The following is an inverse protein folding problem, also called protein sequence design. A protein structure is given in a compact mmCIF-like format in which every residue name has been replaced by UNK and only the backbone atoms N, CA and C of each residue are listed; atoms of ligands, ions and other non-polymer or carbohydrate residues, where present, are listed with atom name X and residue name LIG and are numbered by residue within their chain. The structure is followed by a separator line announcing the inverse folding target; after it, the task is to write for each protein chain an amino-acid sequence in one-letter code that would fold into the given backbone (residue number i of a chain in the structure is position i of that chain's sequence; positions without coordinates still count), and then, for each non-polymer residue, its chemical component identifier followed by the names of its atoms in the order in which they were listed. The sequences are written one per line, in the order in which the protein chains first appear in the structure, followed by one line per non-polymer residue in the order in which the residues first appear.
data_IF_111166209334
#
_entry.id   IF_111166209334
#
_cell.length_a   1.000
_cell.length_b   1.000
_cell.length_c   1.000
_cell.angle_alpha   90.00
_cell.angle_beta   90.00
_cell.angle_gamma   90.00
#
_symmetry.space_group_name_H-M   'P 1'
#
loop_
_entity.id
_entity.type
_entity.pdbx_description
1 polymer ?
#
# COMPACT_ATOMS: atom_id res chain seq x y z
N UNK A 1 5.15 6.06 -1.41
CA UNK A 1 5.93 5.57 -3.33
C UNK A 1 6.79 7.26 -2.69
N UNK A 2 8.44 7.35 -2.53
CA UNK A 2 8.87 8.31 -1.93
C UNK A 2 9.56 8.61 -3.46
N UNK A 3 10.09 7.69 -4.41
CA UNK A 3 10.77 7.49 -5.72
C UNK A 3 10.30 6.48 -6.37
N UNK A 4 10.43 6.45 -7.89
CA UNK A 4 9.99 5.46 -8.87
C UNK A 4 8.53 5.15 -9.26
N UNK A 5 8.34 3.93 -9.29
CA UNK A 5 7.13 3.35 -9.44
C UNK A 5 7.21 1.87 -9.33
N UNK A 6 5.39 1.44 -8.95
CA UNK A 6 5.10 -0.06 -8.86
C UNK A 6 3.83 -0.53 -8.82
N UNK A 7 3.86 -1.34 -9.02
CA UNK A 7 2.24 -2.41 -8.84
C UNK A 7 2.15 -3.43 -7.76
N UNK A 8 1.08 -2.95 -7.04
CA UNK A 8 0.50 -3.23 -6.10
C UNK A 8 -0.63 -4.42 -6.42
N UNK A 9 -0.57 -6.00 -6.18
CA UNK A 9 -1.89 -6.91 -6.67
C UNK A 9 -2.33 -7.39 -5.48
N UNK A 10 -3.59 -7.74 -5.51
CA UNK A 10 -4.19 -7.99 -4.23
C UNK A 10 -4.66 -9.70 -4.62
N UNK A 11 -5.60 -10.48 -3.81
CA UNK A 11 -5.89 -11.33 -3.80
C UNK A 11 -7.37 -11.77 -4.94
N UNK A 12 -7.67 -10.64 -5.05
CA UNK A 12 -9.52 -10.46 -6.02
C UNK A 12 -8.88 -9.85 -7.32
N UNK A 13 -7.58 -9.99 -7.85
CA UNK A 13 -7.02 -10.14 -8.83
C UNK A 13 -6.74 -8.54 -9.38
N UNK A 14 -7.98 -7.45 -8.49
CA UNK A 14 -7.04 -6.36 -8.58
C UNK A 14 -5.37 -5.70 -8.44
N UNK A 15 -5.25 -4.71 -9.13
CA UNK A 15 -4.12 -4.03 -9.36
C UNK A 15 -3.99 -2.19 -9.12
N UNK A 16 -3.23 -2.15 -8.53
CA UNK A 16 -2.66 -0.68 -7.78
C UNK A 16 -1.04 -0.38 -8.38
N UNK A 17 -1.33 0.91 -9.73
CA UNK A 17 -0.14 1.31 -9.89
C UNK A 17 0.18 2.49 -8.88
N UNK A 18 1.52 3.00 -8.47
CA UNK A 18 2.07 3.71 -7.81
C UNK A 18 2.57 4.60 -8.25
N UNK A 19 2.79 5.83 -8.78
CA UNK A 19 3.84 7.04 -8.79
C UNK A 19 4.48 7.16 -7.51
N UNK A 20 5.69 7.90 -7.78
CA UNK A 20 6.05 9.18 -6.87
C UNK A 20 5.17 10.23 -6.40
N UNK A 21 5.02 10.03 -4.93
CA UNK A 21 4.38 10.85 -4.43
C UNK A 21 2.86 10.00 -4.04
N UNK A 22 2.52 9.11 -4.65
CA UNK A 22 1.45 7.99 -4.13
C UNK A 22 1.39 7.12 -2.78
N UNK A 23 0.25 7.25 -2.71
CA UNK A 23 -0.07 6.00 -1.19
C UNK A 23 -1.20 5.57 -1.49
N UNK A 24 -1.10 3.77 -0.35
CA UNK A 24 -1.81 3.39 -0.68
C UNK A 24 -2.52 2.57 0.97
N UNK A 25 -3.18 2.95 1.55
CA UNK A 25 -3.56 2.27 3.20
C UNK A 25 -4.22 1.08 2.94
N UNK A 26 -3.46 -0.14 3.67
CA UNK A 26 -3.84 -0.98 3.51
C UNK A 26 -4.20 -1.69 4.72
N UNK A 27 -5.27 -1.80 4.92
CA UNK A 27 -5.56 -2.68 6.38
C UNK A 27 -5.28 -3.51 6.61
N UNK A 28 -5.59 -3.64 7.64
CA UNK A 28 -5.12 -4.37 8.52
C UNK A 28 -5.22 -5.87 8.09
N UNK A 29 -4.45 -6.97 8.31
CA UNK A 29 -4.97 -8.44 7.15
C UNK A 29 -4.63 -8.34 6.36
N UNK A 30 -4.57 -7.02 5.47
CA UNK A 30 -4.73 -6.73 3.84
C UNK A 30 -3.69 -7.63 2.83
N UNK A 31 -3.27 -8.64 2.66
CA UNK A 31 -3.02 -9.19 2.05
C UNK A 31 -2.66 -8.73 0.60
N UNK A 32 -1.30 -8.56 0.46
CA UNK A 32 -0.95 -7.35 -0.94
C UNK A 32 0.56 -8.02 -1.26
N UNK A 33 1.17 -7.91 -2.40
CA UNK A 33 2.22 -8.16 -3.23
C UNK A 33 2.72 -7.33 -3.89
N UNK A 34 3.92 -7.31 -3.77
CA UNK A 34 4.11 -5.90 -5.07
C UNK A 34 4.48 -6.65 -6.29
N UNK A 35 3.72 -6.67 -7.29
CA UNK A 35 3.80 -7.37 -8.58
C UNK A 35 5.12 -6.94 -9.25
N UNK A 36 5.94 -5.44 -9.44
CA UNK A 36 6.07 -5.27 -10.28
C UNK A 36 6.95 -3.73 -9.70
N UNK A 37 7.89 -3.77 -9.83
CA UNK A 37 8.90 -2.43 -9.72
C UNK A 37 9.34 -1.80 -10.95
N UNK A 38 9.81 -0.44 -11.37
CA UNK A 38 10.87 0.06 -12.35
C UNK A 38 11.78 -0.44 -12.94
N UNK A 39 12.21 -1.27 -13.64
CA UNK A 39 12.92 -1.79 -13.99
C UNK A 39 14.47 -0.84 -14.63
N UNK A 40 14.21 0.48 -15.04
CA UNK A 40 14.81 1.13 -15.16
C UNK A 40 15.33 2.41 -13.83
N UNK A 41 14.77 2.37 -13.44
CA UNK A 41 15.16 3.36 -11.84
C UNK A 41 15.18 2.82 -11.00
N UNK A 42 15.58 2.98 -9.56
CA UNK A 42 15.83 2.26 -7.97
C UNK A 42 13.83 2.81 -7.81
N UNK A 43 13.25 1.57 -7.19
CA UNK A 43 11.61 1.85 -6.25
C UNK A 43 12.13 2.13 -4.72
N UNK A 44 11.94 3.24 -4.16
CA UNK A 44 11.81 3.52 -2.67
C UNK A 44 10.38 3.76 -2.19
N UNK A 45 10.28 2.65 -1.16
CA UNK A 45 9.23 2.90 -0.14
C UNK A 45 9.32 3.59 0.76
N UNK A 46 8.25 4.00 1.35
CA UNK A 46 8.12 4.74 3.14
C UNK A 46 7.31 3.75 3.49
N UNK A 47 6.91 3.10 4.52
CA UNK A 47 6.12 2.14 4.96
C UNK A 47 5.57 2.86 6.51
N UNK A 48 4.50 3.04 6.51
CA UNK A 48 4.04 3.82 8.02
C UNK A 48 3.27 2.48 8.74
N UNK A 49 3.72 1.93 10.00
CA UNK A 49 2.51 1.18 10.68
C UNK A 49 1.57 2.32 11.42
N UNK A 50 0.70 2.08 11.36
CA UNK A 50 0.12 2.90 12.27
C UNK A 50 -0.85 2.27 13.51
N UNK A 51 -0.74 2.09 14.95
CA UNK A 51 -1.25 1.74 15.93
C UNK A 51 -2.90 1.06 15.68
N UNK A 52 -3.70 0.09 15.89
CA UNK A 52 -4.90 0.09 15.79
C UNK A 52 -6.21 0.99 16.28
N UNK A 53 -6.74 1.49 15.27
CA UNK A 53 -7.48 2.66 15.60
C UNK A 53 -8.83 2.20 16.68
N UNK A 54 -8.88 2.78 17.83
CA UNK A 54 -9.81 2.47 18.83
C UNK A 54 -10.90 2.16 18.09
N UNK A 55 -11.71 1.15 18.06
CA UNK A 55 -13.72 1.23 17.83
C UNK A 55 -14.17 1.90 18.47
N UNK A 56 -14.51 3.11 17.75
CA UNK A 56 -15.23 4.15 18.17
C UNK A 56 -16.82 3.33 18.70
N UNK A 57 -16.99 3.65 20.31
CA UNK A 57 -18.12 2.75 21.05
C UNK A 57 -19.73 3.07 20.49
N UNK A 58 -19.94 2.31 19.56
CA UNK A 58 -21.39 2.82 18.97
C UNK A 58 -22.39 2.73 20.20
N UNK A 59 -22.75 3.85 21.26
CA UNK A 59 -23.23 3.69 22.39
C UNK A 59 -24.42 3.64 21.63
N UNK A 60 -25.29 2.81 22.05
CA UNK A 60 -26.69 2.20 21.91
C UNK A 60 -27.51 2.15 23.27
#
# INVERSE_FOLDING_TARGET
MISGAAVLAFPDGSERRMQSGDYAILPAFCRHRVAWTDPAAETLWLAVHMPPQPQAQSTS
#
